data_IF_741698580576
#
_entry.id   IF_741698580576
#
_cell.length_a   1.000
_cell.length_b   1.000
_cell.length_c   1.000
_cell.angle_alpha   90.00
_cell.angle_beta   90.00
_cell.angle_gamma   90.00
#
_symmetry.space_group_name_H-M   'P 1'
#
loop_
_entity.id
_entity.type
_entity.pdbx_description
1 polymer ?
#
# COMPACT_ATOMS: atom_id res chain seq x y z
N UNK A 1 24.11 9.01 -13.78
CA UNK A 1 24.01 7.63 -13.08
C UNK A 1 25.12 6.55 -13.29
N UNK A 2 25.96 7.43 -13.74
CA UNK A 2 27.11 6.58 -13.31
C UNK A 2 27.91 6.59 -11.78
N UNK A 3 28.00 7.70 -11.48
CA UNK A 3 28.87 7.66 -9.97
C UNK A 3 28.10 6.80 -9.09
N UNK A 4 26.82 6.74 -8.30
CA UNK A 4 26.73 5.54 -7.72
C UNK A 4 26.97 4.13 -8.37
N UNK A 5 26.98 3.79 -9.23
CA UNK A 5 27.99 2.75 -10.00
C UNK A 5 29.28 2.23 -9.25
N UNK A 6 29.80 3.27 -9.53
CA UNK A 6 31.22 3.62 -9.25
C UNK A 6 31.43 3.53 -7.87
N UNK A 7 30.64 3.52 -6.95
CA UNK A 7 30.37 3.89 -5.46
C UNK A 7 30.04 2.73 -4.98
N UNK A 8 29.61 2.11 -5.45
CA UNK A 8 28.69 0.83 -5.38
C UNK A 8 30.11 -0.38 -6.00
N UNK A 9 30.65 -0.19 -6.80
CA UNK A 9 31.80 -0.95 -7.01
C UNK A 9 32.83 -0.38 -6.41
N UNK A 10 33.07 0.58 -5.62
CA UNK A 10 34.40 1.02 -4.67
C UNK A 10 33.81 0.24 -3.82
N UNK A 11 32.85 0.06 -3.06
CA UNK A 11 32.58 -0.28 -1.53
C UNK A 11 32.10 -2.10 -1.82
N UNK A 12 32.59 -2.76 -2.90
CA UNK A 12 32.33 -3.96 -3.21
C UNK A 12 30.83 -4.91 -3.25
N UNK A 13 29.99 -3.30 -3.02
CA UNK A 13 28.38 -3.65 -3.03
C UNK A 13 28.03 -4.61 -4.82
N UNK A 14 27.47 -5.20 -4.54
CA UNK A 14 26.38 -5.99 -6.03
C UNK A 14 25.36 -5.40 -6.20
N UNK A 15 25.91 -4.68 -7.42
CA UNK A 15 23.95 -4.03 -7.91
C UNK A 15 23.57 -5.68 -8.45
N UNK A 16 22.23 -5.39 -8.50
CA UNK A 16 21.39 -5.99 -9.49
C UNK A 16 20.58 -5.14 -10.67
N UNK A 17 21.12 -4.91 -11.82
CA UNK A 17 20.51 -4.45 -12.87
C UNK A 17 19.22 -4.48 -13.43
N UNK A 18 18.53 -5.19 -13.32
CA UNK A 18 17.73 -6.03 -13.16
C UNK A 18 16.23 -5.60 -11.90
N UNK A 19 17.15 -4.58 -10.75
CA UNK A 19 16.14 -4.50 -10.33
C UNK A 19 16.55 -2.46 -10.39
N UNK A 20 16.99 -2.29 -10.89
CA UNK A 20 17.55 -0.34 -11.42
C UNK A 20 16.92 0.29 -12.09
N UNK A 21 15.90 0.69 -11.66
CA UNK A 21 15.77 1.94 -12.68
C UNK A 21 16.13 3.01 -13.11
N UNK A 22 16.34 3.20 -14.25
CA UNK A 22 16.91 4.36 -14.78
C UNK A 22 16.01 5.89 -14.52
N UNK A 23 16.65 7.10 -14.90
CA UNK A 23 15.90 8.44 -14.59
C UNK A 23 14.58 8.28 -15.39
N UNK A 24 13.45 7.88 -14.34
CA UNK A 24 11.83 7.93 -14.97
C UNK A 24 11.20 8.80 -14.01
N UNK A 25 9.82 8.81 -14.72
CA UNK A 25 9.41 9.76 -14.41
C UNK A 25 8.21 9.41 -13.77
N UNK A 26 8.01 7.85 -13.76
CA UNK A 26 7.40 7.17 -12.19
C UNK A 26 8.10 6.02 -12.22
N UNK A 27 8.21 5.75 -10.98
CA UNK A 27 9.12 4.90 -9.78
C UNK A 27 7.65 4.00 -8.74
N UNK A 28 7.99 2.87 -8.79
CA UNK A 28 7.48 2.58 -6.93
C UNK A 28 8.37 2.16 -6.62
N UNK A 29 8.16 2.59 -5.15
CA UNK A 29 9.06 2.55 -3.99
C UNK A 29 8.35 2.12 -2.62
N UNK A 30 8.72 1.37 -2.00
CA UNK A 30 8.20 0.55 -1.21
C UNK A 30 6.59 0.34 -1.22
N UNK A 31 6.17 0.19 -2.40
CA UNK A 31 4.72 -0.29 -2.85
C UNK A 31 3.78 1.08 -3.04
N UNK A 32 5.05 1.91 -3.00
CA UNK A 32 3.99 3.24 -4.08
C UNK A 32 4.25 3.69 -4.73
N UNK A 33 3.57 4.32 -6.02
CA UNK A 33 4.24 4.95 -7.13
C UNK A 33 4.27 6.42 -6.69
N UNK A 34 5.42 7.05 -7.54
CA UNK A 34 6.06 8.03 -7.18
C UNK A 34 5.72 8.63 -8.92
N UNK A 35 4.64 9.52 -9.08
CA UNK A 35 4.25 10.29 -10.21
C UNK A 35 4.92 11.43 -10.29
N UNK A 36 5.79 11.94 -11.21
CA UNK A 36 6.92 13.20 -11.17
C UNK A 36 6.35 14.55 -12.31
N UNK A 37 5.27 13.63 -12.84
CA UNK A 37 4.49 14.41 -14.23
C UNK A 37 3.04 14.95 -13.20
N UNK A 38 2.84 14.30 -12.54
CA UNK A 38 1.54 14.72 -11.28
C UNK A 38 1.58 15.34 -10.17
N UNK A 39 2.88 14.88 -9.82
CA UNK A 39 3.86 15.48 -8.75
C UNK A 39 2.62 14.66 -7.41
N UNK A 40 2.70 13.39 -7.62
CA UNK A 40 1.91 12.67 -6.34
C UNK A 40 2.47 11.34 -6.47
N UNK A 41 2.03 10.75 -4.68
CA UNK A 41 2.27 9.66 -4.47
C UNK A 41 0.79 8.70 -4.97
N UNK A 42 0.70 7.58 -5.16
CA UNK A 42 -0.32 6.93 -5.48
C UNK A 42 0.44 5.21 -5.04
N UNK A 43 -0.85 5.04 -4.70
CA UNK A 43 -0.99 3.02 -4.58
C UNK A 43 -0.75 2.64 -6.11
N UNK A 44 0.10 2.08 -6.49
CA UNK A 44 0.12 0.93 -7.64
C UNK A 44 -0.91 0.53 -8.37
N UNK A 45 -1.32 0.44 -9.23
CA UNK A 45 -2.57 0.23 -10.31
C UNK A 45 -3.32 -1.38 -9.40
N UNK A 46 -2.36 -2.32 -9.73
CA UNK A 46 -2.94 -3.89 -8.70
C UNK A 46 -3.14 -3.83 -7.68
N UNK A 47 -2.41 -3.05 -6.90
CA UNK A 47 -2.84 -3.17 -5.22
C UNK A 47 -4.31 -2.01 -5.22
N UNK A 48 -4.96 -1.30 -6.00
CA UNK A 48 -5.38 -0.60 -6.05
C UNK A 48 -6.99 -1.20 -6.22
N UNK A 49 -6.37 -1.99 -7.42
CA UNK A 49 -7.81 -3.03 -7.90
C UNK A 49 -7.93 -4.42 -6.75
N UNK A 50 -6.86 -4.89 -6.37
CA UNK A 50 -7.03 -5.46 -5.41
C UNK A 50 -7.34 -5.08 -4.01
N UNK A 51 -7.64 -4.17 -3.59
CA UNK A 51 -7.85 -3.47 -2.32
C UNK A 51 -9.94 -2.69 -2.92
N UNK A 52 -9.77 -2.91 -4.52
CA UNK A 52 -11.14 -2.19 -4.49
C UNK A 52 -12.13 -3.33 -4.57
N UNK A 53 -11.37 -4.68 -5.10
CA UNK A 53 -12.33 -6.21 -5.21
C UNK A 53 -12.44 -6.54 -3.60
N UNK A 54 -11.61 -6.30 -2.54
CA UNK A 54 -11.77 -6.90 -1.44
C UNK A 54 -12.90 -5.98 -0.79
N UNK A 55 -12.97 -4.74 -0.97
CA UNK A 55 -14.05 -3.97 -0.17
C UNK A 55 -15.38 -3.91 -1.23
N UNK A 56 -15.55 -4.55 -2.35
CA UNK A 56 -16.40 -4.43 -3.09
C UNK A 56 -17.36 -6.15 -2.77
N UNK A 57 -16.49 -7.19 -2.33
CA UNK A 57 -16.44 -8.67 -1.89
C UNK A 57 -16.87 -8.29 -0.58
N UNK A 58 -16.45 -7.67 0.52
CA UNK A 58 -16.85 -7.28 1.48
C UNK A 58 -18.44 -6.24 1.29
N UNK A 59 -18.46 -5.31 1.12
CA UNK A 59 -19.69 -5.05 0.69
C UNK A 59 -21.64 -5.91 0.27
N UNK A 60 -21.16 -6.58 -0.02
CA UNK A 60 -21.75 -7.60 -1.06
C UNK A 60 -22.42 -8.99 0.24
N UNK A 61 -21.38 -9.12 1.94
CA UNK A 61 -21.78 -9.96 2.65
C UNK A 61 -22.78 -9.11 3.10
N UNK A 62 -23.69 -9.64 3.99
CA UNK A 62 -24.25 -9.43 5.30
C UNK A 62 -24.30 -9.50 6.23
N UNK A 63 -23.30 -10.45 6.64
CA UNK A 63 -22.10 -10.21 8.21
C UNK A 63 -20.76 -10.09 7.40
N UNK A 64 -19.81 -9.63 8.59
CA UNK A 64 -18.44 -9.88 7.87
C UNK A 64 -17.71 -10.54 9.39
N UNK A 65 -17.13 -11.34 9.07
CA UNK A 65 -16.36 -11.68 10.69
C UNK A 65 -15.15 -10.84 11.19
N UNK A 66 -14.69 -10.71 12.34
CA UNK A 66 -13.94 -9.83 13.23
C UNK A 66 -12.34 -10.05 12.25
N UNK A 67 -11.74 -10.80 11.53
CA UNK A 67 -10.54 -11.53 10.79
C UNK A 67 -10.85 -10.60 9.66
N UNK A 68 -12.16 -10.85 8.63
CA UNK A 68 -12.54 -10.29 7.59
C UNK A 68 -12.24 -8.36 7.39
N UNK A 69 -12.60 -8.32 8.87
CA UNK A 69 -12.30 -6.62 8.75
C UNK A 69 -11.13 -6.17 9.18
N UNK A 70 -10.38 -6.77 10.16
CA UNK A 70 -9.20 -6.21 10.80
C UNK A 70 -8.41 -7.00 9.04
N UNK A 71 -8.35 -7.62 8.05
CA UNK A 71 -7.59 -7.77 7.07
C UNK A 71 -7.68 -6.54 6.11
N UNK A 72 -9.18 -6.32 6.23
CA UNK A 72 -9.23 -5.31 5.13
C UNK A 72 -8.58 -3.88 5.74
N UNK A 73 -8.65 -3.46 7.16
CA UNK A 73 -8.57 -2.41 7.86
C UNK A 73 -7.08 -1.80 7.66
N UNK A 74 -5.78 -3.77 7.42
CA UNK A 74 -4.68 -3.20 7.23
C UNK A 74 -4.74 -2.72 5.73
N UNK A 75 -5.07 -3.39 5.16
CA UNK A 75 -4.80 -2.99 3.74
C UNK A 75 -5.40 -1.63 3.25
N UNK A 76 -6.69 -1.31 3.72
CA UNK A 76 -6.64 0.51 3.42
C UNK A 76 -5.93 1.42 4.54
N UNK A 77 -5.17 1.05 5.92
CA UNK A 77 -4.25 1.80 6.09
C UNK A 77 -2.86 1.72 5.68
N UNK A 78 -3.11 0.82 5.17
CA UNK A 78 -1.50 0.93 3.88
C UNK A 78 -2.05 1.92 2.97
N UNK A 79 -3.07 2.07 2.20
CA UNK A 79 -3.15 3.10 0.87
C UNK A 79 -3.90 4.17 1.89
N UNK A 80 -4.15 4.34 3.14
CA UNK A 80 -4.21 5.79 3.97
C UNK A 80 -2.93 6.65 3.61
N UNK A 81 -1.57 5.82 3.36
CA UNK A 81 -0.15 6.64 2.89
C UNK A 81 -0.14 7.75 1.96
N UNK A 82 -1.08 7.56 1.24
CA UNK A 82 -1.09 8.03 -0.07
C UNK A 82 -2.51 8.79 -0.62
N UNK A 83 -3.75 8.82 0.35
CA UNK A 83 -5.11 9.00 -0.21
C UNK A 83 -4.80 9.94 1.52
N UNK A 84 -5.19 11.13 1.34
CA UNK A 84 -5.38 12.11 2.33
C UNK A 84 -6.87 12.62 2.49
N UNK A 85 -7.84 12.71 2.98
CA UNK A 85 -7.96 12.52 4.43
C UNK A 85 -8.61 11.28 4.82
N UNK A 86 -7.81 9.83 4.57
CA UNK A 86 -8.64 8.90 4.87
C UNK A 86 -8.68 8.32 6.31
N UNK A 87 -7.56 8.83 7.26
CA UNK A 87 -7.57 8.21 8.87
C UNK A 87 -8.82 8.26 9.70
N UNK A 88 -9.12 9.03 9.09
CA UNK A 88 -10.96 9.49 9.85
C UNK A 88 -11.99 8.36 9.86
N UNK A 89 -12.14 8.09 8.36
CA UNK A 89 -12.84 6.88 7.85
C UNK A 89 -12.50 5.57 8.79
N UNK A 90 -11.06 5.53 8.68
CA UNK A 90 -10.33 4.11 9.28
C UNK A 90 -10.75 3.79 10.56
N UNK A 91 -10.65 4.92 11.25
CA UNK A 91 -11.00 5.16 12.86
C UNK A 91 -12.67 4.59 13.34
N UNK A 92 -13.42 4.52 12.36
CA UNK A 92 -14.63 4.05 12.57
C UNK A 92 -14.57 2.66 12.49
N UNK A 93 -13.63 2.00 11.53
CA UNK A 93 -13.70 0.48 11.79
C UNK A 93 -12.92 -0.12 12.99
N UNK A 94 -12.08 0.56 13.32
CA UNK A 94 -10.92 0.30 14.56
C UNK A 94 -11.79 0.17 15.40
N UNK A 95 -12.73 1.08 15.93
CA UNK A 95 -13.54 1.15 16.85
C UNK A 95 -14.56 0.34 16.71
N UNK A 96 -14.85 -0.22 15.88
CA UNK A 96 -15.74 -1.46 15.39
C UNK A 96 -15.60 -2.75 15.71
N UNK A 97 -14.35 -2.91 15.63
CA UNK A 97 -13.22 -3.88 16.37
C UNK A 97 -13.28 -3.87 17.57
N UNK A 98 -12.86 -2.72 18.42
CA UNK A 98 -12.42 -3.13 19.96
C UNK A 98 -13.61 -3.37 20.62
N UNK A 99 -14.93 -3.46 20.57
CA UNK A 99 -16.12 -3.88 20.78
C UNK A 99 -16.48 -5.31 20.91
N UNK A 100 -15.51 -6.06 19.76
CA UNK A 100 -16.06 -7.46 19.67
C UNK A 100 -15.03 -8.34 20.37
N UNK A 101 -15.25 -9.07 21.27
CA UNK A 101 -13.85 -9.82 22.15
C UNK A 101 -14.13 -11.15 21.80
N UNK A 102 -15.25 -11.68 20.32
CA UNK A 102 -14.84 -12.99 19.94
C UNK A 102 -14.85 -13.47 18.56
N UNK A 103 -13.92 -13.52 17.87
CA UNK A 103 -13.54 -13.90 16.23
C UNK A 103 -14.70 -14.10 15.48
N UNK A 104 -15.51 -15.33 16.24
CA UNK A 104 -16.24 -15.99 15.43
C UNK A 104 -17.83 -16.04 16.32
N UNK A 105 -18.79 -14.99 15.64
CA UNK A 105 -20.20 -14.69 16.11
C UNK A 105 -20.93 -14.49 14.77
#
# INVERSE_FOLDING_TARGET
MTTFTQVASELEVPLADEKMEGPTTKLTYLDIELDTCRQAYRLPDDKLQDLTVRIQLMLNKKKVTLKELQVLVGHLNFACRVIAPSLVFLRRFCNAMVKLRKPHH
#
